data_IF_603563455778
#
_entry.id   IF_603563455778
#
_cell.length_a   1.000
_cell.length_b   1.000
_cell.length_c   1.000
_cell.angle_alpha   90.00
_cell.angle_beta   90.00
_cell.angle_gamma   90.00
#
_symmetry.space_group_name_H-M   'P 1'
#
loop_
_entity.id
_entity.type
_entity.pdbx_description
1 polymer ?
#
# COMPACT_ATOMS: atom_id res chain seq x y z
N UNK A 1 -0.11 -8.00 18.57
CA UNK A 1 -0.85 -8.44 18.02
C UNK A 1 -0.42 -8.45 16.39
N UNK A 2 -0.62 -9.44 15.77
CA UNK A 2 -0.63 -9.38 14.35
C UNK A 2 -2.05 -9.54 14.05
N UNK A 3 -2.68 -8.74 12.89
CA UNK A 3 -3.89 -8.56 12.43
C UNK A 3 -4.21 -9.29 11.26
N UNK A 4 -3.37 -9.32 10.42
CA UNK A 4 -3.26 -9.96 9.34
C UNK A 4 -1.65 -10.17 8.20
N UNK A 5 -1.41 -10.90 7.47
CA UNK A 5 -0.25 -11.18 6.96
C UNK A 5 -0.53 -11.15 5.32
N UNK A 6 0.09 -10.50 4.35
CA UNK A 6 -0.12 -10.96 2.99
C UNK A 6 1.19 -11.08 2.14
N UNK A 7 1.44 -11.80 1.08
CA UNK A 7 2.58 -12.14 0.42
C UNK A 7 2.37 -11.60 -0.61
N UNK A 8 2.92 -11.25 -2.09
CA UNK A 8 2.96 -11.16 -3.42
C UNK A 8 3.96 -11.59 -4.38
N UNK A 9 4.19 -11.94 -5.25
CA UNK A 9 5.06 -12.42 -6.28
C UNK A 9 4.50 -11.88 -7.64
N UNK A 10 5.21 -10.99 -8.41
CA UNK A 10 4.98 -9.90 -9.34
C UNK A 10 6.34 -10.65 -10.39
N UNK A 11 5.86 -10.98 -11.39
CA UNK A 11 6.86 -11.09 -12.62
C UNK A 11 7.11 -9.77 -12.89
N UNK A 12 7.51 -9.63 -13.18
CA UNK A 12 8.24 -8.09 -14.35
C UNK A 12 8.00 -8.22 -15.55
N UNK A 13 7.84 -9.19 -16.48
CA UNK A 13 7.03 -9.31 -17.92
C UNK A 13 5.68 -8.89 -17.86
N UNK A 14 4.76 -9.50 -17.04
CA UNK A 14 3.42 -8.64 -17.48
C UNK A 14 3.34 -7.23 -16.96
N UNK A 15 4.22 -6.58 -16.14
CA UNK A 15 3.90 -5.42 -15.88
C UNK A 15 4.34 -4.23 -16.81
N UNK A 16 5.57 -4.89 -17.53
CA UNK A 16 6.41 -4.30 -18.45
C UNK A 16 5.19 -4.44 -20.02
N UNK A 17 4.82 -5.17 -20.12
CA UNK A 17 3.71 -5.40 -21.05
C UNK A 17 2.67 -4.31 -20.64
N UNK A 18 1.91 -4.20 -19.25
CA UNK A 18 0.80 -3.17 -19.24
C UNK A 18 1.69 -1.99 -19.46
N UNK A 19 2.63 -1.55 -19.02
CA UNK A 19 3.72 -0.47 -18.57
C UNK A 19 3.53 -0.26 -20.64
N UNK A 20 3.90 -0.72 -21.26
CA UNK A 20 4.44 -0.81 -22.93
C UNK A 20 3.04 -0.43 -23.57
N UNK A 21 1.89 -0.50 -22.89
CA UNK A 21 0.38 -1.11 -24.03
C UNK A 21 -0.50 -0.20 -23.54
N UNK A 22 -0.58 -0.07 -22.27
CA UNK A 22 -1.51 1.20 -21.47
C UNK A 22 -0.80 2.81 -20.83
N UNK A 23 0.72 2.61 -21.00
CA UNK A 23 1.24 3.86 -20.56
C UNK A 23 0.53 4.16 -19.51
N UNK A 24 0.35 5.73 -19.63
CA UNK A 24 -0.18 6.28 -18.40
C UNK A 24 -1.38 6.48 -17.22
N UNK A 25 -2.16 6.27 -18.18
CA UNK A 25 -3.76 5.31 -17.98
C UNK A 25 -3.39 4.30 -16.97
N UNK A 26 -2.55 3.50 -16.88
CA UNK A 26 -2.59 1.91 -16.51
C UNK A 26 -1.67 3.01 -14.78
N UNK A 27 -0.50 3.63 -15.48
CA UNK A 27 0.12 4.52 -13.84
C UNK A 27 -0.41 5.04 -13.19
N UNK A 28 -1.73 5.61 -14.33
CA UNK A 28 -2.54 6.78 -12.62
C UNK A 28 -3.69 5.91 -12.22
N UNK A 29 -3.90 4.77 -12.57
CA UNK A 29 -5.06 4.06 -12.29
C UNK A 29 -4.26 3.19 -10.60
N UNK A 30 -2.90 3.28 -10.63
CA UNK A 30 -2.22 2.19 -9.40
C UNK A 30 -1.55 2.87 -9.18
N UNK A 31 -0.66 3.82 -9.36
CA UNK A 31 -0.09 4.92 -8.61
C UNK A 31 -0.40 6.42 -8.33
N UNK A 32 0.33 6.97 -7.05
CA UNK A 32 -0.24 8.19 -7.14
C UNK A 32 0.59 9.19 -7.94
N UNK A 33 0.69 10.29 -7.79
CA UNK A 33 1.25 11.24 -8.59
C UNK A 33 3.01 11.38 -7.50
N UNK A 34 3.12 10.99 -6.36
CA UNK A 34 3.78 10.81 -6.14
C UNK A 34 4.88 9.83 -6.68
N UNK A 35 4.36 8.33 -6.24
CA UNK A 35 4.76 7.14 -6.71
C UNK A 35 5.24 7.33 -7.73
N UNK A 36 4.67 7.98 -9.38
CA UNK A 36 4.62 8.26 -10.63
C UNK A 36 6.56 8.90 -10.56
N UNK A 37 6.03 10.10 -9.72
CA UNK A 37 7.52 10.88 -10.00
C UNK A 37 8.54 10.20 -9.08
N UNK A 38 8.80 9.47 -8.69
CA UNK A 38 10.04 8.29 -8.59
C UNK A 38 10.00 7.38 -9.34
N UNK A 39 9.20 6.62 -9.91
CA UNK A 39 9.13 5.83 -11.55
C UNK A 39 9.75 6.08 -12.49
N UNK A 40 9.19 7.29 -12.34
CA UNK A 40 10.19 7.91 -14.47
C UNK A 40 11.44 8.32 -13.89
N UNK A 41 12.26 8.52 -12.20
CA UNK A 41 13.56 8.48 -12.09
C UNK A 41 14.27 7.45 -12.13
N UNK A 42 13.59 5.95 -12.17
CA UNK A 42 14.29 5.45 -11.88
C UNK A 42 14.87 4.71 -12.95
N UNK A 43 16.20 3.65 -13.40
CA UNK A 43 16.69 3.15 -14.78
C UNK A 43 16.27 2.24 -14.94
N UNK A 44 14.76 1.53 -14.43
CA UNK A 44 14.03 0.79 -15.34
C UNK A 44 12.67 0.90 -14.66
N UNK A 45 11.50 1.91 -15.27
CA UNK A 45 10.59 1.97 -15.21
C UNK A 45 9.48 0.43 -14.81
N UNK A 46 9.29 -0.35 -15.17
CA UNK A 46 8.65 -1.42 -15.40
C UNK A 46 9.39 -2.21 -13.57
N UNK A 47 10.73 -2.46 -13.64
CA UNK A 47 11.27 -3.46 -12.59
C UNK A 47 10.58 -2.07 -11.34
N UNK A 48 11.01 -1.22 -11.03
CA UNK A 48 10.07 -0.41 -9.84
C UNK A 48 8.70 -0.55 -10.00
N UNK A 49 7.95 -0.25 -11.03
CA UNK A 49 6.35 -0.28 -11.06
C UNK A 49 5.99 -1.98 -10.28
N UNK A 50 6.79 -2.97 -10.94
CA UNK A 50 6.20 -4.09 -10.46
C UNK A 50 6.81 -4.95 -8.69
N UNK A 51 7.65 -3.40 -8.25
CA UNK A 51 7.95 -3.69 -6.93
C UNK A 51 6.64 -2.82 -6.38
N UNK A 52 6.81 -1.58 -6.38
CA UNK A 52 5.15 -1.10 -6.18
C UNK A 52 3.84 -1.89 -6.36
N UNK A 53 4.00 -2.70 -6.91
CA UNK A 53 2.65 -3.48 -7.76
C UNK A 53 2.65 -4.59 -6.44
N UNK A 54 3.58 -5.40 -6.22
CA UNK A 54 3.46 -6.23 -5.42
C UNK A 54 3.57 -5.82 -3.91
N UNK A 55 3.65 -4.79 -3.74
CA UNK A 55 4.09 -4.56 -2.33
C UNK A 55 2.03 -3.65 -1.78
N UNK A 56 1.60 -3.45 -2.79
CA UNK A 56 -0.15 -2.92 -3.01
C UNK A 56 -0.59 -4.09 -2.43
N UNK A 57 0.02 -5.02 -3.58
CA UNK A 57 -0.86 -6.41 -3.42
C UNK A 57 -0.83 -7.08 -2.04
N UNK A 58 0.23 -6.98 -1.54
CA UNK A 58 0.55 -7.27 -0.21
C UNK A 58 -0.53 -7.35 0.73
N UNK A 59 0.05 -5.71 1.01
CA UNK A 59 -0.56 -4.81 2.01
C UNK A 59 -2.55 -5.10 1.95
N UNK A 60 -3.15 -5.25 0.44
CA UNK A 60 -4.01 -5.32 0.22
C UNK A 60 -4.85 -7.10 1.15
N UNK A 61 -3.75 -7.85 1.12
CA UNK A 61 -3.95 -9.08 1.33
C UNK A 61 -3.89 -9.32 2.64
N UNK A 62 -3.14 -8.62 3.14
CA UNK A 62 -2.82 -8.50 4.94
C UNK A 62 -3.99 -7.99 5.67
N UNK A 63 -4.86 -6.83 4.96
CA UNK A 63 -6.12 -5.99 4.99
C UNK A 63 -7.06 -7.49 4.87
N UNK A 64 -6.70 -8.52 4.18
CA UNK A 64 -8.06 -9.17 3.61
C UNK A 64 -9.14 -8.81 2.84
N UNK A 65 -8.60 -7.49 2.25
CA UNK A 65 -9.79 -6.55 1.29
C UNK A 65 -9.88 -7.14 0.07
N UNK A 66 -8.29 -7.52 -0.67
CA UNK A 66 -7.87 -7.05 -2.22
C UNK A 66 -8.17 -5.79 -2.63
N UNK A 67 -8.65 -5.29 -3.80
CA UNK A 67 -8.98 -4.40 -4.48
C UNK A 67 -10.25 -4.30 -4.67
N UNK A 68 -10.95 -4.28 -3.65
CA UNK A 68 -12.66 -4.03 -3.47
C UNK A 68 -13.33 -3.51 -2.44
N UNK A 69 -14.77 -3.69 -2.10
CA UNK A 69 -15.04 -3.25 -0.98
C UNK A 69 -14.41 -2.01 -0.54
N UNK A 70 -14.79 -1.08 -1.62
CA UNK A 70 -14.09 0.90 -1.19
C UNK A 70 -12.60 0.72 -1.18
N UNK A 71 -11.93 -0.44 -1.60
CA UNK A 71 -10.87 -0.42 -1.26
C UNK A 71 -10.04 -0.21 -2.76
N UNK A 72 -8.89 0.95 -3.07
CA UNK A 72 -8.58 1.10 -4.23
C UNK A 72 -7.07 1.18 -4.20
N UNK A 73 -6.05 0.65 -5.39
CA UNK A 73 -4.64 1.09 -5.81
C UNK A 73 -4.29 2.19 -5.16
N UNK A 74 -4.90 3.33 -5.39
CA UNK A 74 -4.12 4.56 -4.63
C UNK A 74 -4.70 5.17 -3.02
N UNK A 75 -4.83 3.90 -2.42
CA UNK A 75 -5.21 3.84 -1.15
C UNK A 75 -4.22 3.33 -0.34
N UNK A 76 -3.57 2.67 -1.12
CA UNK A 76 -2.07 1.93 -1.04
C UNK A 76 -0.69 3.02 -1.51
N UNK A 77 0.27 3.69 -0.20
CA UNK A 77 1.12 4.59 -1.05
C UNK A 77 2.63 4.29 -0.44
N UNK A 78 3.45 3.77 -1.92
CA UNK A 78 4.50 2.75 -1.43
C UNK A 78 5.66 4.07 -1.71
N UNK A 79 6.74 3.89 -0.53
CA UNK A 79 7.93 4.91 -0.43
C UNK A 79 8.64 4.15 -1.06
N UNK A 80 9.72 5.32 -1.39
CA UNK A 80 11.07 4.89 -2.07
C UNK A 80 11.48 3.67 -1.63
N UNK A 81 12.50 2.72 -2.35
CA UNK A 81 12.79 1.46 -2.33
C UNK A 81 14.04 1.56 -1.69
N UNK A 82 15.08 2.65 -1.24
CA UNK A 82 15.84 2.90 -0.56
C UNK A 82 15.70 3.18 0.62
N UNK A 83 14.66 3.36 0.87
CA UNK A 83 14.02 4.06 2.82
C UNK A 83 13.69 2.74 3.42
N UNK A 84 13.48 1.65 2.96
CA UNK A 84 12.59 0.63 3.79
C UNK A 84 11.19 0.73 4.11
N UNK A 85 10.78 1.76 3.47
CA UNK A 85 9.27 2.99 4.19
C UNK A 85 8.54 1.79 4.63
N UNK A 86 7.20 1.79 4.93
CA UNK A 86 6.42 1.14 5.20
C UNK A 86 5.07 1.97 4.37
N UNK A 87 4.42 0.72 3.53
CA UNK A 87 3.12 1.49 2.81
C UNK A 87 2.63 2.54 3.67
N UNK A 88 1.96 3.45 3.17
CA UNK A 88 0.73 4.50 3.48
C UNK A 88 -0.64 3.87 3.16
N UNK A 89 -1.45 4.26 4.48
CA UNK A 89 -2.67 3.66 3.67
C UNK A 89 -3.50 5.07 4.32
N UNK A 90 -4.14 4.99 2.60
CA UNK A 90 -5.36 6.37 2.98
C UNK A 90 -6.68 5.87 2.16
N UNK A 91 -7.35 6.49 2.20
CA UNK A 91 -9.13 6.12 2.07
C UNK A 91 -9.72 5.20 2.78
N UNK A 92 -10.33 3.70 1.74
CA UNK A 92 -10.72 2.73 2.30
C UNK A 92 -9.87 1.90 2.79
N UNK A 93 -8.39 1.35 2.40
CA UNK A 93 -7.61 0.47 3.24
C UNK A 93 -7.14 1.06 4.72
N UNK A 94 -6.93 3.00 4.47
CA UNK A 94 -7.31 3.36 6.26
C UNK A 94 -8.10 2.49 6.93
N UNK A 95 -9.27 2.77 6.27
CA UNK A 95 -10.35 2.88 7.50
C UNK A 95 -10.58 1.44 7.35
N UNK A 96 -10.55 0.28 6.94
CA UNK A 96 -10.60 -0.85 6.74
C UNK A 96 -9.16 -1.66 8.12
N UNK A 97 -8.15 -0.85 7.71
CA UNK A 97 -7.36 -0.89 9.04
C UNK A 97 -7.64 -0.43 9.99
N UNK A 98 -8.16 0.11 10.17
CA UNK A 98 -8.61 0.60 11.74
C UNK A 98 -9.69 -0.12 11.72
N UNK A 99 -10.64 -0.30 11.41
CA UNK A 99 -11.56 -1.25 11.72
C UNK A 99 -10.86 -2.96 12.23
N UNK A 100 -10.24 -3.03 11.80
CA UNK A 100 -9.74 -3.99 12.39
C UNK A 100 -8.70 -4.19 13.70
N UNK A 101 -8.23 -2.74 13.89
CA UNK A 101 -7.86 -2.37 15.42
C UNK A 101 -8.77 -3.05 16.43
N UNK A 102 -8.60 -3.91 17.51
CA UNK A 102 -9.05 -3.66 18.68
C UNK A 102 -9.72 -2.59 19.49
N UNK A 103 -10.71 -2.17 19.84
CA UNK A 103 -11.23 -1.13 20.57
C UNK A 103 -10.60 -1.58 21.91
N UNK A 104 -9.64 -1.13 22.28
CA UNK A 104 -9.15 -1.13 23.65
C UNK A 104 -10.05 0.08 24.40
N UNK A 105 -11.21 -0.71 25.51
CA UNK A 105 -11.97 -0.03 26.55
C UNK A 105 -10.23 1.20 26.78
N UNK A 106 -10.74 1.99 27.09
CA UNK A 106 -9.53 2.63 28.06
C UNK A 106 -9.70 2.15 29.41
N UNK A 107 -9.41 1.07 30.04
CA UNK A 107 -9.46 0.71 31.72
C UNK A 107 -9.01 1.79 32.33
N UNK A 108 -10.06 2.26 33.22
CA UNK A 108 -9.73 3.02 34.39
C UNK A 108 -8.49 2.61 35.39
N UNK A 109 -7.17 3.23 34.59
CA UNK A 109 -5.83 2.87 35.10
C UNK A 109 -5.90 4.32 35.68
N UNK A 110 -6.17 4.66 36.78
CA UNK A 110 -5.95 5.92 37.40
C UNK A 110 -4.72 6.08 37.47
N UNK A 111 -4.11 6.86 36.72
CA UNK A 111 -2.64 7.76 36.91
C UNK A 111 -3.12 8.69 37.69
N UNK A 112 -2.99 8.40 39.30
CA UNK A 112 -3.21 9.28 40.46
C UNK A 112 -1.69 10.11 40.40
N UNK A 113 -1.98 11.00 39.50
CA UNK A 113 -0.51 12.10 39.36
C UNK A 113 -1.09 13.25 39.84
N UNK A 114 -1.45 13.72 40.95
CA UNK A 114 -2.11 15.16 41.27
C UNK A 114 -0.74 15.80 42.33
N UNK A 115 -0.19 16.18 42.42
CA UNK A 115 0.62 17.76 42.42
C UNK A 115 2.01 16.57 43.40
#
# INVERSE_FOLDING_TARGET
MLLGVGLDLCRIAPIRRSVSRLGKPWLDEVFTEAEQTELVRSTDLAVSAARGFAAKEASAKALSTGFGDGVHWLDFETGPAETARPVRLHGGARDHAQALLPTYASGSGRIVGRM
#
